data_IF_678630051095
#
_entry.id   IF_678630051095
#
_cell.length_a   1.000
_cell.length_b   1.000
_cell.length_c   1.000
_cell.angle_alpha   90.00
_cell.angle_beta   90.00
_cell.angle_gamma   90.00
#
_symmetry.space_group_name_H-M   'P 1'
#
loop_
_entity.id
_entity.type
_entity.pdbx_description
1 polymer ?
#
# COMPACT_ATOMS: atom_id res chain seq x y z
N UNK A 1 8.12 1.71 6.94
CA UNK A 1 6.75 2.74 7.43
C UNK A 1 5.86 1.91 6.44
N UNK A 2 4.52 1.96 8.01
CA UNK A 2 3.24 1.35 7.11
C UNK A 2 2.71 2.70 7.56
N UNK A 3 1.59 2.62 6.58
CA UNK A 3 -0.10 3.31 6.50
C UNK A 3 -1.33 3.21 6.66
N UNK A 4 -2.27 3.57 7.01
CA UNK A 4 -3.32 3.04 7.29
C UNK A 4 -4.17 4.30 6.66
N UNK A 5 -4.67 4.27 5.50
CA UNK A 5 -4.95 5.33 4.90
C UNK A 5 -6.45 5.25 5.22
N UNK A 6 -7.21 4.41 5.54
CA UNK A 6 -8.82 4.74 6.50
C UNK A 6 -8.74 5.39 7.59
N UNK A 7 -7.38 6.03 7.92
CA UNK A 7 -7.15 6.86 8.66
C UNK A 7 -7.48 8.48 8.50
N UNK A 8 -7.43 8.90 7.25
CA UNK A 8 -7.62 10.23 6.15
C UNK A 8 -9.01 10.51 5.99
N UNK A 9 -9.16 11.54 5.97
CA UNK A 9 -10.72 12.22 5.73
C UNK A 9 -10.45 11.60 3.99
N UNK A 10 -11.62 11.12 3.39
CA UNK A 10 -11.91 10.19 2.35
C UNK A 10 -11.11 8.90 2.50
N UNK A 11 -10.27 8.31 3.42
CA UNK A 11 -9.51 6.92 3.26
C UNK A 11 -10.83 5.93 2.94
N UNK A 12 -11.70 5.77 3.80
CA UNK A 12 -12.29 4.83 4.19
C UNK A 12 -12.34 3.41 2.78
N UNK A 13 -12.15 2.63 2.81
CA UNK A 13 -12.01 1.45 2.10
C UNK A 13 -10.78 1.65 1.50
N UNK A 14 -9.62 2.21 1.85
CA UNK A 14 -9.00 2.07 1.06
C UNK A 14 -7.28 1.13 1.63
N UNK A 15 -7.01 0.44 0.75
CA UNK A 15 -5.89 -0.32 1.01
C UNK A 15 -4.53 0.07 1.94
N UNK A 16 -3.82 -0.38 2.99
CA UNK A 16 -2.61 -0.13 3.92
C UNK A 16 -1.40 0.40 2.63
N UNK A 17 -0.59 1.16 3.00
CA UNK A 17 0.33 0.87 2.49
C UNK A 17 1.84 0.70 3.53
N UNK A 18 2.62 -0.03 2.38
CA UNK A 18 4.16 -0.71 2.83
C UNK A 18 4.96 0.24 2.52
N UNK A 19 5.91 1.05 2.92
CA UNK A 19 7.24 1.51 2.37
C UNK A 19 8.38 0.77 3.00
N UNK A 20 9.10 -0.16 2.66
CA UNK A 20 10.34 -0.41 2.91
C UNK A 20 11.90 -0.48 2.18
N UNK A 21 12.65 -0.77 2.19
CA UNK A 21 13.86 -0.51 1.73
C UNK A 21 14.14 -1.89 0.81
N UNK A 22 14.38 -1.58 -0.36
CA UNK A 22 14.44 -3.04 -1.19
C UNK A 22 15.37 -4.29 -0.65
N UNK A 23 16.54 -3.92 -0.46
CA UNK A 23 17.16 -4.60 0.64
C UNK A 23 16.69 -5.59 1.39
N UNK A 24 15.58 -5.28 1.92
CA UNK A 24 15.06 -6.08 3.15
C UNK A 24 13.99 -7.21 2.41
N UNK A 25 13.90 -7.33 0.77
CA UNK A 25 13.10 -8.35 0.10
C UNK A 25 13.78 -9.24 -0.08
N UNK A 26 15.09 -10.25 0.92
CA UNK A 26 15.48 -11.37 0.42
C UNK A 26 14.74 -12.49 0.32
N UNK A 27 13.57 -12.79 0.51
CA UNK A 27 12.68 -13.75 0.58
C UNK A 27 13.01 -14.40 -1.06
N UNK A 28 12.79 -15.55 -0.84
CA UNK A 28 12.81 -16.30 -2.40
C UNK A 28 11.02 -16.55 -2.76
N UNK A 29 10.02 -16.57 -1.34
CA UNK A 29 8.87 -17.12 -1.66
C UNK A 29 8.39 -15.49 -1.26
N UNK A 30 7.29 -15.60 -1.43
CA UNK A 30 6.57 -14.32 -1.36
C UNK A 30 5.79 -14.57 -0.14
N UNK A 31 5.19 -13.37 0.99
CA UNK A 31 4.49 -13.61 1.87
C UNK A 31 3.29 -14.02 1.52
N UNK A 32 2.51 -13.63 0.48
CA UNK A 32 1.64 -13.99 0.18
C UNK A 32 1.38 -15.06 -1.48
N UNK A 33 1.04 -16.17 -1.53
CA UNK A 33 1.31 -16.69 -2.89
C UNK A 33 -0.33 -16.61 -3.26
N UNK A 34 -0.24 -16.17 -4.50
CA UNK A 34 -1.47 -16.00 -5.03
C UNK A 34 -1.40 -15.60 -6.58
N UNK A 35 -2.55 -15.49 -7.49
CA UNK A 35 -2.72 -15.43 -9.24
C UNK A 35 -1.29 -13.69 -9.20
N UNK A 36 -1.02 -13.64 -10.22
CA UNK A 36 0.23 -12.59 -10.20
C UNK A 36 1.63 -12.63 -10.07
N UNK A 37 1.79 -13.24 -8.94
CA UNK A 37 2.83 -13.53 -8.16
C UNK A 37 3.82 -14.82 -8.69
N UNK A 38 3.76 -15.76 -9.54
CA UNK A 38 4.12 -15.90 -10.49
C UNK A 38 4.49 -15.68 -12.50
N UNK A 39 6.00 -16.14 -12.11
CA UNK A 39 6.51 -16.67 -13.94
C UNK A 39 6.52 -17.23 -14.75
N UNK A 40 6.84 -18.50 -13.97
CA UNK A 40 6.69 -19.68 -14.26
C UNK A 40 5.85 -20.83 -13.41
N UNK A 41 5.19 -22.32 -13.32
CA UNK A 41 5.12 -23.07 -12.46
C UNK A 41 5.00 -24.38 -13.54
N UNK A 42 5.61 -25.11 -12.73
CA UNK A 42 5.65 -26.65 -13.22
C UNK A 42 5.49 -27.49 -11.98
N UNK A 43 5.65 -29.15 -12.23
CA UNK A 43 5.24 -29.67 -11.06
C UNK A 43 5.95 -29.90 -9.60
N UNK A 44 7.61 -29.32 -10.10
CA UNK A 44 8.36 -29.56 -8.58
C UNK A 44 8.72 -27.87 -8.52
N UNK A 45 9.03 -27.36 -9.33
CA UNK A 45 9.18 -25.77 -9.63
C UNK A 45 8.51 -25.11 -9.51
N UNK A 46 8.35 -23.25 -8.68
CA UNK A 46 7.39 -22.36 -8.81
C UNK A 46 8.95 -21.33 -9.16
N UNK A 47 8.56 -20.35 -10.37
CA UNK A 47 9.48 -19.23 -10.53
C UNK A 47 8.40 -17.85 -10.55
N UNK A 48 8.70 -17.69 -9.49
CA UNK A 48 7.92 -16.00 -8.72
C UNK A 48 9.00 -14.84 -9.43
N UNK A 49 7.76 -13.80 -9.77
CA UNK A 49 8.10 -12.28 -10.16
C UNK A 49 9.70 -11.92 -9.29
N UNK A 50 9.89 -10.88 -10.64
CA UNK A 50 11.60 -10.65 -9.84
C UNK A 50 11.27 -9.22 -8.88
N UNK A 51 10.04 -8.38 -9.67
CA UNK A 51 9.31 -7.15 -9.56
C UNK A 51 8.86 -7.17 -7.94
N UNK A 52 9.47 -6.68 -6.65
CA UNK A 52 9.07 -7.34 -5.60
C UNK A 52 7.90 -6.74 -5.16
N UNK A 53 6.97 -5.35 -5.57
CA UNK A 53 5.55 -5.27 -5.87
C UNK A 53 4.44 -6.17 -5.83
N UNK A 54 4.86 -6.59 -7.49
CA UNK A 54 4.03 -7.94 -8.28
C UNK A 54 3.74 -8.51 -7.44
N UNK A 55 5.40 -9.42 -7.02
CA UNK A 55 5.76 -10.34 -6.39
C UNK A 55 4.75 -10.38 -4.59
N UNK A 56 4.81 -9.71 -4.00
CA UNK A 56 4.44 -9.42 -2.99
C UNK A 56 2.70 -8.89 -2.70
N UNK A 57 2.41 -8.50 -3.72
CA UNK A 57 0.87 -8.04 -4.47
C UNK A 57 -0.13 -9.27 -4.67
N UNK A 58 -0.42 -10.54 -4.02
CA UNK A 58 -1.33 -12.17 -4.74
C UNK A 58 -2.38 -11.41 -4.58
N UNK A 59 -2.63 -11.61 -5.68
CA UNK A 59 -4.18 -12.06 -6.12
C UNK A 59 -4.60 -10.85 -7.00
N UNK A 60 -5.82 -10.67 -7.21
CA UNK A 60 -6.54 -8.87 -7.39
C UNK A 60 -6.18 -7.88 -6.76
N UNK A 61 -5.36 -7.14 -7.34
CA UNK A 61 -5.28 -5.86 -6.17
C UNK A 61 -6.38 -5.35 -6.14
N UNK A 62 -6.19 -3.95 -4.82
CA UNK A 62 -7.65 -3.36 -4.49
C UNK A 62 -7.04 -2.19 -5.37
N UNK A 63 -7.51 -2.14 -6.79
CA UNK A 63 -7.44 -1.03 -7.53
C UNK A 63 -8.42 0.53 -7.13
N UNK A 64 -9.25 0.02 -7.30
CA UNK A 64 -10.06 1.56 -6.30
C UNK A 64 -9.65 1.91 -5.37
N UNK A 65 -9.67 0.62 -4.28
CA UNK A 65 -8.87 1.30 -3.30
C UNK A 65 -7.79 2.08 -3.24
N UNK A 66 -6.91 1.35 -4.14
CA UNK A 66 -5.38 2.30 -4.46
C UNK A 66 -5.97 3.67 -5.14
N UNK A 67 -6.64 3.66 -6.29
CA UNK A 67 -6.46 5.20 -6.49
C UNK A 67 -7.43 5.90 -5.21
N UNK A 68 -8.64 5.73 -4.73
CA UNK A 68 -9.13 6.31 -3.59
C UNK A 68 -8.09 6.39 -2.44
N UNK A 69 -7.04 5.71 -2.24
CA UNK A 69 -6.12 6.12 -1.43
C UNK A 69 -5.20 7.23 -1.76
N UNK A 70 -5.01 7.21 -3.04
CA UNK A 70 -3.98 8.52 -3.77
C UNK A 70 -4.84 9.96 -3.77
N UNK A 71 -6.04 9.65 -3.89
CA UNK A 71 -7.41 10.76 -3.67
C UNK A 71 -6.95 11.48 -2.35
N UNK A 72 -7.05 10.71 -1.40
CA UNK A 72 -7.67 11.06 0.33
C UNK A 72 -5.74 11.53 0.87
N UNK A 73 -4.31 11.40 -0.14
CA UNK A 73 -3.67 11.79 0.12
C UNK A 73 -3.45 13.13 -0.79
N UNK A 74 -3.80 13.47 -2.38
CA UNK A 74 -4.01 14.66 -2.40
C UNK A 74 -4.88 15.95 -1.61
N UNK A 75 -5.97 15.40 -1.21
CA UNK A 75 -7.25 15.83 -0.55
C UNK A 75 -6.64 16.69 0.92
N UNK A 76 -5.49 15.60 1.95
CA UNK A 76 -4.63 15.91 2.97
C UNK A 76 -4.02 17.10 2.73
N UNK A 77 -3.40 16.82 1.40
CA UNK A 77 -2.06 17.74 0.75
C UNK A 77 -2.91 19.18 0.27
N UNK A 78 -4.07 19.15 -0.75
CA UNK A 78 -4.45 20.58 -0.66
C UNK A 78 -4.75 21.25 0.36
N UNK A 79 -5.49 20.63 1.48
CA UNK A 79 -5.92 21.54 2.50
C UNK A 79 -4.59 21.98 3.67
N UNK A 80 -3.30 21.15 3.72
CA UNK A 80 -2.07 21.49 4.00
C UNK A 80 -1.79 21.04 5.61
N UNK A 81 -0.73 20.41 5.92
CA UNK A 81 -0.80 19.90 7.15
C UNK A 81 -0.63 21.15 8.18
N UNK A 82 -0.14 22.38 7.85
CA UNK A 82 0.10 23.13 9.07
C UNK A 82 -1.46 24.09 9.27
N UNK A 83 -2.14 23.52 7.98
CA UNK A 83 -3.36 24.23 8.99
C UNK A 83 -4.84 23.14 9.13
N UNK A 84 -4.57 21.84 8.81
CA UNK A 84 -4.76 21.26 10.19
C UNK A 84 -4.70 20.73 11.44
N UNK A 85 -3.10 21.10 11.51
CA UNK A 85 -2.39 21.15 13.02
C UNK A 85 -2.82 22.15 13.83
N UNK A 86 -3.26 23.56 13.02
CA UNK A 86 -3.75 24.86 13.42
C UNK A 86 -4.80 24.45 14.12
N UNK A 87 -5.78 23.58 13.32
CA UNK A 87 -7.02 23.66 13.58
C UNK A 87 -7.41 22.06 14.46
N UNK A 88 -6.67 21.59 14.61
CA UNK A 88 -6.66 20.89 15.88
C UNK A 88 -6.44 21.52 17.28
N UNK A 89 -5.32 21.91 17.06
CA UNK A 89 -4.89 23.19 18.33
C UNK A 89 -5.74 23.58 18.86
N UNK A 90 -6.86 24.57 18.09
CA UNK A 90 -7.97 25.06 18.65
C UNK A 90 -9.21 24.64 19.07
N UNK A 91 -9.00 23.30 18.28
CA UNK A 91 -10.10 22.54 18.80
C UNK A 91 -10.36 21.75 20.44
N UNK A 92 -9.11 20.97 20.54
CA UNK A 92 -8.97 20.24 21.67
C UNK A 92 -7.41 20.92 22.53
N UNK A 93 -6.93 21.61 22.32
CA UNK A 93 -5.97 22.54 23.32
C UNK A 93 -6.42 24.24 23.63
#
# INVERSE_FOLDING_TARGET
VFISTHKFVGGPSTPGILIAKKKLFTNRVPSECGGGTVNFVTRTNVEYVKDIETREEGGTPNILGAIRAGLAFHLKEAVGEKIIEKREEELFY
#
